data_IF_548523975090
#
_entry.id   IF_548523975090
#
_cell.length_a   1.000
_cell.length_b   1.000
_cell.length_c   1.000
_cell.angle_alpha   90.00
_cell.angle_beta   90.00
_cell.angle_gamma   90.00
#
_symmetry.space_group_name_H-M   'P 1'
#
loop_
_entity.id
_entity.type
_entity.pdbx_description
1 polymer ?
#
# COMPACT_ATOMS: atom_id res chain seq x y z
N UNK A 1 14.40 -6.54 53.56
CA UNK A 1 13.90 -7.46 51.81
C UNK A 1 14.74 -8.43 51.78
N UNK A 2 13.91 -9.87 50.80
CA UNK A 2 15.13 -10.85 51.01
C UNK A 2 14.73 -10.96 49.48
N UNK A 3 15.70 -11.55 48.77
CA UNK A 3 15.99 -11.68 47.08
C UNK A 3 16.32 -13.20 47.12
N UNK A 4 15.45 -13.64 46.00
CA UNK A 4 15.62 -15.15 45.36
C UNK A 4 15.87 -14.85 43.61
N UNK A 5 16.59 -15.92 43.30
CA UNK A 5 16.92 -15.95 42.16
C UNK A 5 16.47 -16.83 41.37
N UNK A 6 15.70 -17.05 39.98
CA UNK A 6 15.35 -18.11 39.47
C UNK A 6 16.45 -18.74 38.53
N UNK A 7 17.58 -19.24 38.46
CA UNK A 7 18.00 -19.59 37.22
C UNK A 7 18.08 -20.52 36.00
N UNK A 8 16.54 -20.31 36.37
CA UNK A 8 15.68 -21.51 35.23
C UNK A 8 15.26 -20.43 34.65
N UNK A 9 14.60 -18.98 34.72
CA UNK A 9 14.17 -17.67 34.81
C UNK A 9 14.71 -16.69 33.51
N UNK A 10 15.85 -15.87 35.39
CA UNK A 10 16.75 -15.27 34.75
C UNK A 10 16.08 -14.08 35.50
N UNK A 11 15.09 -14.35 36.52
CA UNK A 11 14.74 -13.53 37.72
C UNK A 11 14.51 -13.39 38.70
N UNK A 12 14.35 -12.30 39.40
CA UNK A 12 14.67 -12.12 40.58
C UNK A 12 13.36 -11.54 41.49
N UNK A 13 13.15 -12.67 42.33
CA UNK A 13 11.99 -12.18 43.12
C UNK A 13 12.73 -11.44 44.78
N UNK A 14 12.40 -10.78 44.79
CA UNK A 14 12.36 -9.45 46.32
C UNK A 14 11.06 -9.58 46.89
N UNK A 15 11.37 -10.06 48.21
CA UNK A 15 10.36 -9.57 49.05
C UNK A 15 10.43 -8.53 50.22
N UNK A 16 9.29 -7.89 49.82
CA UNK A 16 9.06 -6.72 50.83
C UNK A 16 8.61 -6.47 51.69
N UNK A 17 8.74 -6.32 53.01
CA UNK A 17 8.05 -5.85 54.11
C UNK A 17 8.79 -4.53 54.84
N UNK A 18 7.97 -3.96 55.16
CA UNK A 18 7.86 -2.51 55.87
C UNK A 18 6.78 -2.80 56.71
N UNK A 19 6.77 -1.50 57.76
CA UNK A 19 5.36 -1.23 58.48
C UNK A 19 4.47 -1.00 57.04
N UNK A 20 4.62 -0.35 56.03
CA UNK A 20 3.82 0.45 55.50
C UNK A 20 3.59 -0.67 53.76
N UNK A 21 4.77 -1.37 53.67
CA UNK A 21 4.67 -1.95 52.17
C UNK A 21 4.81 -3.41 52.52
N UNK A 22 4.35 -4.19 51.98
CA UNK A 22 3.83 -5.92 51.86
C UNK A 22 4.01 -6.31 50.30
N UNK A 23 4.66 -7.22 50.40
CA UNK A 23 4.72 -7.99 48.98
C UNK A 23 5.58 -8.41 47.88
N UNK A 24 5.21 -8.70 47.02
CA UNK A 24 6.15 -9.39 46.40
C UNK A 24 6.68 -8.31 45.03
N UNK A 25 7.92 -7.81 44.63
CA UNK A 25 8.67 -7.40 43.55
C UNK A 25 9.26 -8.08 42.56
N UNK A 26 9.03 -9.02 41.28
CA UNK A 26 9.69 -9.70 40.27
C UNK A 26 10.41 -8.75 39.32
N UNK A 27 12.06 -9.01 39.31
CA UNK A 27 12.26 -8.49 38.42
C UNK A 27 13.12 -9.38 37.13
N UNK A 28 12.57 -8.78 35.88
CA UNK A 28 12.60 -9.70 35.09
C UNK A 28 13.99 -8.51 33.79
N UNK A 29 14.91 -9.38 33.71
CA UNK A 29 15.53 -8.56 32.27
C UNK A 29 14.34 -8.98 30.90
N UNK A 30 14.12 -7.43 30.75
CA UNK A 30 13.36 -6.76 29.39
C UNK A 30 14.52 -6.89 28.35
N UNK A 31 14.10 -7.22 26.81
CA UNK A 31 14.29 -6.83 25.61
C UNK A 31 14.23 -5.60 25.39
N UNK A 32 14.90 -4.85 25.06
CA UNK A 32 14.40 -3.01 24.45
C UNK A 32 14.10 -3.45 22.93
N UNK A 33 13.28 -3.50 21.60
CA UNK A 33 12.80 -3.54 20.64
C UNK A 33 14.00 -4.37 20.23
N UNK A 34 14.67 -4.04 19.03
CA UNK A 34 15.60 -5.41 18.14
C UNK A 34 16.40 -5.76 18.93
N UNK A 35 17.13 -5.46 20.08
CA UNK A 35 18.23 -6.25 20.86
C UNK A 35 17.55 -7.30 21.69
N UNK A 36 18.72 -8.57 20.69
CA UNK A 36 18.58 -9.89 21.42
C UNK A 36 19.37 -10.03 23.00
N UNK A 37 20.05 -9.14 23.48
CA UNK A 37 20.18 -9.44 24.98
C UNK A 37 19.36 -8.67 25.42
N UNK A 38 18.94 -8.23 26.68
CA UNK A 38 18.05 -7.78 27.55
C UNK A 38 18.63 -6.51 27.99
N UNK A 39 18.55 -5.06 27.79
CA UNK A 39 19.34 -3.96 28.56
C UNK A 39 18.34 -3.23 29.33
N UNK A 40 16.98 -3.94 29.32
CA UNK A 40 16.35 -3.26 30.38
C UNK A 40 15.74 -4.13 31.09
N UNK A 41 14.87 -3.90 32.13
CA UNK A 41 14.45 -4.39 33.44
C UNK A 41 13.18 -4.11 33.50
N UNK A 42 12.09 -5.46 34.00
CA UNK A 42 11.00 -4.99 33.91
C UNK A 42 10.52 -5.63 35.29
N UNK A 43 9.84 -4.72 35.98
CA UNK A 43 9.69 -5.24 37.95
C UNK A 43 7.94 -5.66 37.84
N UNK A 44 7.81 -6.40 37.83
CA UNK A 44 6.44 -7.07 37.68
C UNK A 44 5.96 -7.11 39.85
N UNK A 45 4.49 -6.84 39.85
CA UNK A 45 4.42 -6.62 41.35
C UNK A 45 3.38 -8.14 41.22
N UNK A 46 3.71 -8.93 42.10
CA UNK A 46 3.86 -10.32 42.47
C UNK A 46 4.91 -11.38 41.88
N UNK A 47 4.09 -12.68 41.76
CA UNK A 47 4.97 -13.66 40.95
C UNK A 47 4.92 -13.56 39.54
N UNK A 48 4.15 -12.64 38.94
CA UNK A 48 4.22 -12.75 37.69
C UNK A 48 4.32 -13.72 36.63
N UNK A 49 3.83 -14.67 37.15
CA UNK A 49 3.23 -16.12 36.31
C UNK A 49 2.46 -15.47 35.13
N UNK A 50 2.78 -15.81 33.86
CA UNK A 50 1.74 -15.82 32.62
C UNK A 50 0.80 -17.00 32.87
N UNK A 51 -0.45 -16.93 32.27
CA UNK A 51 -1.41 -15.42 32.13
C UNK A 51 -1.63 -14.17 33.30
N UNK A 52 -0.94 -13.58 33.22
CA UNK A 52 -1.21 -11.84 34.27
C UNK A 52 -2.63 -11.54 33.93
N UNK A 53 -3.49 -12.36 33.84
CA UNK A 53 -5.40 -11.90 33.58
C UNK A 53 -5.08 -10.51 33.54
N UNK A 54 -5.43 -9.75 33.00
CA UNK A 54 -6.14 -8.37 33.07
C UNK A 54 -6.49 -8.53 34.18
N UNK A 55 -6.61 -7.51 35.12
CA UNK A 55 -7.56 -7.19 36.37
C UNK A 55 -8.06 -8.03 37.05
N UNK A 56 -7.10 -9.06 37.89
CA UNK A 56 -7.72 -9.80 38.53
C UNK A 56 -6.11 -9.74 39.89
N UNK A 57 -7.03 -9.85 41.38
CA UNK A 57 -6.13 -9.24 42.19
C UNK A 57 -5.40 -10.28 42.41
N UNK A 58 -3.87 -10.42 42.89
CA UNK A 58 -2.68 -11.72 43.31
C UNK A 58 -2.55 -11.53 44.65
N UNK A 59 -2.62 -12.23 45.35
CA UNK A 59 -2.35 -12.64 46.66
C UNK A 59 -1.03 -12.04 47.49
N UNK A 60 -0.09 -12.07 46.32
CA UNK A 60 0.93 -11.71 46.61
C UNK A 60 2.04 -10.37 46.32
N UNK A 61 1.16 -9.54 45.42
CA UNK A 61 0.70 -7.98 44.92
C UNK A 61 1.24 -7.06 46.65
N UNK A 62 1.91 -6.30 45.85
CA UNK A 62 2.39 -4.96 46.55
C UNK A 62 0.90 -4.62 47.14
N UNK A 63 1.08 -5.02 48.95
CA UNK A 63 -0.32 -3.88 49.28
C UNK A 63 0.98 -2.19 50.02
N UNK A 64 0.44 -1.44 50.08
CA UNK A 64 1.07 0.51 50.41
C UNK A 64 0.02 1.01 51.22
N UNK A 65 0.56 1.01 52.22
CA UNK A 65 -0.72 2.03 53.01
C UNK A 65 -2.29 1.09 53.37
N UNK A 66 -1.93 0.11 53.25
CA UNK A 66 -3.50 -0.90 52.89
C UNK A 66 -3.90 -0.92 51.42
N UNK A 67 -2.98 -0.35 50.41
CA UNK A 67 -4.14 -0.44 49.00
C UNK A 67 -3.17 -1.31 48.17
N UNK A 68 -3.98 -2.52 47.45
CA UNK A 68 -2.92 -3.29 46.96
C UNK A 68 -2.82 -2.82 45.36
N UNK A 69 -1.85 -2.68 44.61
CA UNK A 69 -1.21 -2.25 43.53
C UNK A 69 -0.87 -3.33 42.77
N UNK A 70 -1.60 -2.91 41.56
CA UNK A 70 -1.46 -4.22 40.15
C UNK A 70 -0.76 -3.28 39.20
N UNK A 71 0.23 -4.30 38.49
CA UNK A 71 0.65 -3.44 37.65
C UNK A 71 2.17 -3.98 37.07
N UNK A 72 3.14 -3.33 36.28
CA UNK A 72 4.80 -3.48 36.35
C UNK A 72 5.40 -1.93 36.33
N UNK A 73 6.66 -2.13 36.66
CA UNK A 73 7.38 -1.38 36.06
C UNK A 73 8.15 -1.38 35.09
N UNK A 74 8.52 -0.23 33.68
CA UNK A 74 9.37 -1.29 33.27
C UNK A 74 10.69 0.28 33.11
N UNK A 75 11.88 0.02 33.17
CA UNK A 75 13.22 0.62 33.15
C UNK A 75 13.86 0.29 31.99
N UNK A 76 13.97 1.19 31.27
CA UNK A 76 14.82 1.04 30.18
C UNK A 76 16.31 1.31 30.05
N UNK A 77 16.91 2.09 30.74
CA UNK A 77 18.26 2.09 30.93
C UNK A 77 18.22 1.80 32.76
N UNK A 78 18.62 0.68 32.97
CA UNK A 78 19.07 0.14 34.78
C UNK A 78 20.08 1.59 34.75
N UNK A 79 21.11 1.52 34.44
CA UNK A 79 22.13 2.14 35.04
C UNK A 79 21.60 3.51 35.10
N UNK A 80 20.77 4.25 34.61
CA UNK A 80 20.25 5.09 34.94
C UNK A 80 19.02 5.16 35.53
N UNK A 81 19.07 5.33 37.04
CA UNK A 81 17.64 5.67 37.42
C UNK A 81 16.77 6.49 37.19
N UNK A 82 15.57 6.34 36.64
CA UNK A 82 14.22 6.57 36.30
C UNK A 82 13.94 7.56 37.12
N UNK A 83 13.43 9.74 36.13
CA UNK A 83 12.64 10.23 37.00
C UNK A 83 11.79 9.98 37.88
N UNK A 84 11.46 10.26 38.85
CA UNK A 84 10.22 9.74 39.54
C UNK A 84 8.28 10.44 39.12
N UNK A 85 7.88 9.18 39.50
CA UNK A 85 6.41 9.05 38.66
C UNK A 85 6.72 8.54 36.84
N UNK A 86 7.79 8.58 36.30
CA UNK A 86 8.03 7.80 35.52
C UNK A 86 7.89 5.86 35.42
N UNK A 87 7.58 5.49 36.23
CA UNK A 87 8.38 4.17 36.60
C UNK A 87 7.01 3.35 36.43
N UNK A 88 5.89 4.06 37.54
CA UNK A 88 4.83 3.46 37.79
C UNK A 88 3.81 3.72 36.73
N UNK A 89 4.20 3.99 35.53
CA UNK A 89 2.83 4.42 34.25
C UNK A 89 2.09 3.65 34.16
N UNK A 90 2.20 1.96 34.25
CA UNK A 90 1.52 0.82 34.07
C UNK A 90 0.75 0.15 35.65
N UNK A 91 1.03 0.87 36.47
CA UNK A 91 0.68 0.95 37.59
C UNK A 91 -0.84 1.27 38.27
N UNK A 92 -2.02 0.44 38.67
CA UNK A 92 -3.07 1.17 39.01
C UNK A 92 -3.99 -0.02 40.34
N UNK A 93 -4.48 0.36 41.24
CA UNK A 93 -5.29 0.15 41.88
C UNK A 93 -7.07 -0.71 41.21
N UNK A 94 -6.74 -2.20 41.76
CA UNK A 94 -8.54 -2.85 40.94
C UNK A 94 -9.37 -2.39 41.80
N UNK A 95 -10.29 -1.57 41.15
CA UNK A 95 -11.61 -1.68 41.88
C UNK A 95 -12.28 -2.94 41.55
N UNK A 96 -13.70 -2.59 41.82
CA UNK A 96 -15.05 -3.24 41.71
C UNK A 96 -15.54 -3.58 40.18
N UNK A 97 -15.94 -4.93 39.59
CA UNK A 97 -16.07 -4.84 38.12
C UNK A 97 -15.08 -4.67 37.24
N UNK A 98 -13.65 -4.61 37.69
CA UNK A 98 -12.70 -4.36 36.86
C UNK A 98 -11.97 -3.02 36.80
N UNK A 99 -12.81 -2.26 36.74
CA UNK A 99 -12.80 -0.48 37.19
C UNK A 99 -11.06 -0.36 37.69
N UNK A 100 -10.44 0.40 36.83
CA UNK A 100 -8.70 0.82 37.40
C UNK A 100 -9.11 2.34 38.02
N UNK A 101 -8.19 2.20 39.12
CA UNK A 101 -8.26 3.41 39.79
C UNK A 101 -6.58 3.78 39.66
N UNK A 102 -6.09 5.40 39.28
CA UNK A 102 -4.54 5.78 39.99
C UNK A 102 -4.19 5.65 40.80
N UNK A 103 -3.39 4.89 41.06
CA UNK A 103 -2.61 4.87 42.84
C UNK A 103 -2.47 6.51 43.48
N UNK A 104 -3.09 6.02 44.82
CA UNK A 104 -2.96 7.24 45.73
C UNK A 104 -1.62 7.71 45.59
N UNK A 105 -1.16 8.77 45.74
CA UNK A 105 0.03 9.79 46.14
C UNK A 105 1.02 8.68 46.90
N UNK A 106 0.47 8.62 47.90
CA UNK A 106 1.46 8.48 49.27
C UNK A 106 2.14 7.54 49.01
N UNK A 107 1.03 6.19 48.26
CA UNK A 107 0.89 5.02 47.70
C UNK A 107 2.25 4.80 47.01
N UNK A 108 2.41 5.65 45.72
CA UNK A 108 2.86 5.48 44.59
C UNK A 108 4.61 6.20 45.03
N UNK A 109 4.65 7.36 45.79
CA UNK A 109 5.91 7.50 46.27
C UNK A 109 6.68 6.64 47.15
N UNK A 110 5.98 6.02 48.14
CA UNK A 110 6.97 4.78 48.87
C UNK A 110 7.15 3.24 48.01
N UNK A 111 5.81 3.18 47.19
CA UNK A 111 6.21 2.15 45.75
C UNK A 111 7.23 2.25 45.01
N UNK A 112 7.44 3.43 44.82
CA UNK A 112 8.74 3.97 43.62
C UNK A 112 10.34 3.74 43.92
N UNK A 113 9.71 3.81 45.44
CA UNK A 113 11.22 3.95 46.66
C UNK A 113 11.72 2.46 46.75
N UNK A 114 10.52 1.89 47.03
CA UNK A 114 10.62 0.40 46.90
C UNK A 114 11.35 -0.28 45.73
N UNK A 115 11.01 0.06 44.34
CA UNK A 115 11.17 -0.45 42.89
C UNK A 115 12.57 0.32 42.90
N UNK A 116 12.81 1.33 42.96
CA UNK A 116 13.94 1.99 43.01
C UNK A 116 14.97 1.15 43.69
N UNK A 117 14.89 0.92 44.69
CA UNK A 117 15.76 0.36 45.99
C UNK A 117 16.11 -1.23 45.12
N UNK A 118 15.01 -1.76 44.52
CA UNK A 118 15.10 -3.44 44.39
C UNK A 118 15.96 -3.17 42.77
N UNK A 119 16.16 -1.76 41.98
CA UNK A 119 16.63 -1.94 40.70
C UNK A 119 18.28 -1.63 40.93
N UNK A 120 18.36 -0.74 41.88
CA UNK A 120 19.75 -0.18 42.37
C UNK A 120 20.27 -1.38 43.15
N UNK A 121 19.45 -2.58 43.98
CA UNK A 121 20.16 -3.98 44.09
C UNK A 121 20.35 -4.69 43.22
N UNK A 122 19.47 -4.70 42.45
CA UNK A 122 19.69 -5.76 40.91
C UNK A 122 20.78 -5.44 39.93
N UNK A 123 21.23 -3.89 40.12
CA UNK A 123 22.26 -3.51 39.43
C UNK A 123 23.61 -4.16 40.23
N UNK A 124 23.56 -3.92 41.47
CA UNK A 124 24.82 -4.61 42.32
C UNK A 124 25.04 -6.08 42.86
N UNK A 125 24.20 -6.63 41.77
CA UNK A 125 24.16 -8.48 42.22
C UNK A 125 25.83 -8.67 41.25
N UNK A 126 25.85 -9.82 41.87
CA UNK A 126 27.36 -10.65 41.11
C UNK A 126 27.25 -11.47 40.63
N UNK A 127 25.69 -12.04 40.39
CA UNK A 127 25.45 -13.04 39.08
C UNK A 127 24.07 -12.34 37.90
N UNK A 128 24.34 -11.08 37.97
CA UNK A 128 23.16 -10.17 37.00
C UNK A 128 23.70 -10.85 35.52
N UNK A 129 24.40 -11.13 35.03
CA UNK A 129 25.31 -11.32 33.70
C UNK A 129 24.54 -12.68 33.31
N UNK A 130 24.75 -13.19 34.27
CA UNK A 130 23.88 -14.80 34.03
C UNK A 130 22.67 -14.91 34.04
N UNK A 131 21.83 -13.94 34.74
CA UNK A 131 20.56 -13.96 35.01
C UNK A 131 19.85 -13.28 33.40
N UNK A 132 20.99 -12.52 33.01
CA UNK A 132 20.58 -11.60 31.72
C UNK A 132 20.79 -12.74 30.34
N UNK A 133 21.98 -13.34 30.92
CA UNK A 133 22.05 -14.20 29.58
C UNK A 133 20.90 -15.60 29.68
N UNK A 134 20.60 -16.46 30.99
CA UNK A 134 19.68 -17.49 31.30
C UNK A 134 18.05 -16.69 30.44
N UNK A 135 17.66 -15.31 30.46
CA UNK A 135 17.05 -14.49 30.27
C UNK A 135 16.62 -14.71 28.59
N UNK A 136 18.22 -14.07 27.93
CA UNK A 136 18.05 -14.20 26.42
C UNK A 136 18.12 -15.57 25.96
N UNK A 137 19.01 -16.74 26.60
CA UNK A 137 18.56 -17.87 26.26
C UNK A 137 17.11 -18.52 26.03
N UNK A 138 16.42 -17.97 27.03
CA UNK A 138 14.89 -18.60 27.00
C UNK A 138 13.99 -17.57 26.26
N UNK A 139 14.63 -16.28 25.76
CA UNK A 139 13.80 -15.74 24.82
C UNK A 139 14.25 -16.39 23.29
N UNK A 140 15.60 -16.78 23.39
CA UNK A 140 16.26 -17.13 21.85
C UNK A 140 15.23 -18.27 21.05
N UNK A 141 14.60 -19.03 21.49
CA UNK A 141 13.93 -19.61 20.39
C UNK A 141 12.56 -18.81 19.55
N UNK A 142 11.72 -17.49 20.73
CA UNK A 142 10.98 -17.30 19.93
C UNK A 142 11.30 -16.06 19.06
N UNK A 143 12.90 -15.40 19.53
CA UNK A 143 13.60 -14.41 18.41
C UNK A 143 14.22 -15.01 17.51
N UNK A 144 14.63 -16.46 17.13
CA UNK A 144 14.40 -17.15 15.71
C UNK A 144 13.64 -17.56 15.31
N UNK A 145 12.45 -17.30 15.58
CA UNK A 145 11.16 -17.97 14.85
C UNK A 145 10.68 -16.55 14.14
N UNK A 146 10.71 -15.32 15.14
CA UNK A 146 10.60 -14.21 14.54
C UNK A 146 11.43 -14.28 13.19
N UNK A 147 12.94 -13.84 13.70
CA UNK A 147 13.80 -13.58 12.42
C UNK A 147 13.85 -14.31 11.42
N UNK A 148 13.19 -15.75 11.71
CA UNK A 148 13.22 -16.48 10.22
C UNK A 148 12.03 -15.85 9.41
N UNK A 149 10.55 -15.86 10.10
CA UNK A 149 9.63 -15.28 9.68
C UNK A 149 9.83 -14.02 8.48
N UNK A 150 10.67 -13.34 9.57
CA UNK A 150 11.00 -11.62 8.84
C UNK A 150 11.99 -11.53 7.42
N UNK A 151 12.64 -12.72 7.77
CA UNK A 151 13.97 -12.89 6.89
C UNK A 151 13.42 -13.66 5.57
N UNK A 152 12.45 -14.87 5.73
CA UNK A 152 11.53 -15.42 4.65
C UNK A 152 10.40 -14.12 4.14
N UNK A 153 10.17 -13.17 4.18
CA UNK A 153 9.21 -12.14 4.11
C UNK A 153 10.10 -11.07 3.25
N UNK A 154 11.27 -10.90 3.72
CA UNK A 154 12.29 -9.85 3.19
C UNK A 154 12.68 -10.55 1.92
N UNK A 155 12.88 -11.84 1.88
CA UNK A 155 13.53 -12.79 0.75
C UNK A 155 12.31 -12.61 -0.56
N UNK A 156 11.34 -12.58 -0.35
CA UNK A 156 9.71 -13.32 -1.12
C UNK A 156 9.66 -11.73 -1.41
N UNK A 157 9.60 -10.47 -0.78
CA UNK A 157 9.95 -9.26 -1.30
C UNK A 157 10.92 -8.92 -2.75
N UNK A 158 12.34 -9.21 -2.27
CA UNK A 158 13.34 -9.63 -2.96
C UNK A 158 13.67 -9.99 -3.63
N UNK A 159 12.47 -11.39 -4.46
CA UNK A 159 12.61 -11.77 -5.41
C UNK A 159 11.11 -11.04 -6.38
N UNK A 160 9.87 -10.75 -5.84
CA UNK A 160 9.40 -9.94 -6.51
C UNK A 160 9.53 -8.30 -7.35
N UNK A 161 10.75 -7.52 -6.27
CA UNK A 161 11.31 -6.55 -6.81
C UNK A 161 12.24 -6.84 -7.98
N UNK A 162 13.09 -7.95 -7.88
CA UNK A 162 14.14 -8.72 -9.23
C UNK A 162 13.30 -8.66 -10.47
N UNK A 163 12.30 -9.43 -10.54
CA UNK A 163 11.04 -9.44 -11.13
C UNK A 163 10.90 -8.23 -12.30
N UNK A 164 10.20 -7.19 -11.14
CA UNK A 164 9.92 -6.23 -11.67
C UNK A 164 10.72 -5.28 -12.11
N UNK A 165 12.31 -5.50 -11.69
CA UNK A 165 13.47 -4.59 -12.44
C UNK A 165 13.50 -5.48 -13.77
N UNK A 166 13.41 -6.48 -13.83
CA UNK A 166 13.75 -7.22 -15.31
C UNK A 166 12.67 -6.95 -16.26
N UNK A 167 10.98 -6.94 -16.16
CA UNK A 167 10.49 -6.48 -16.65
C UNK A 167 10.31 -5.05 -16.91
N UNK A 168 10.79 -3.83 -16.21
CA UNK A 168 10.82 -2.43 -16.20
C UNK A 168 12.39 -2.45 -17.65
N UNK A 169 13.18 -3.48 -17.49
CA UNK A 169 14.07 -3.62 -18.19
C UNK A 169 13.77 -4.14 -20.01
N UNK A 170 13.33 -5.18 -19.81
CA UNK A 170 12.15 -5.07 -21.41
C UNK A 170 11.49 -4.46 -21.69
N UNK A 171 10.91 -3.53 -20.62
CA UNK A 171 10.14 -2.62 -21.20
C UNK A 171 10.74 -1.34 -22.14
N UNK A 172 11.69 -0.83 -21.17
CA UNK A 172 12.38 -0.12 -21.67
C UNK A 172 13.37 -0.48 -23.13
N UNK A 173 14.10 -1.62 -23.40
CA UNK A 173 14.37 -2.10 -24.42
C UNK A 173 13.15 -2.05 -25.77
N UNK A 174 12.33 -1.93 -25.20
CA UNK A 174 10.72 -2.19 -26.53
C UNK A 174 10.68 -0.92 -26.55
N UNK A 175 10.80 0.22 -25.89
CA UNK A 175 10.38 1.61 -25.95
C UNK A 175 11.76 2.30 -26.85
N UNK A 176 12.98 1.88 -26.62
CA UNK A 176 13.93 1.94 -27.47
C UNK A 176 13.99 1.58 -28.73
N UNK A 177 13.44 0.26 -29.08
CA UNK A 177 13.35 0.26 -30.14
C UNK A 177 12.38 0.64 -31.20
N UNK A 178 11.30 1.19 -30.21
CA UNK A 178 10.50 1.80 -30.85
C UNK A 178 10.57 3.30 -31.15
N UNK A 179 11.02 4.16 -30.27
CA UNK A 179 12.08 5.21 -30.69
C UNK A 179 13.03 5.60 -31.71
N UNK A 180 13.89 4.22 -32.10
CA UNK A 180 14.70 4.00 -32.64
C UNK A 180 14.10 3.78 -34.68
N UNK A 181 13.10 3.38 -34.46
CA UNK A 181 11.92 3.30 -35.96
C UNK A 181 10.91 3.59 -36.30
N UNK A 182 11.03 4.62 -36.63
CA UNK A 182 9.95 6.16 -36.71
C UNK A 182 8.77 5.29 -37.74
N UNK A 183 7.53 5.24 -37.79
CA UNK A 183 6.70 4.67 -38.49
C UNK A 183 6.89 5.43 -39.89
N UNK A 184 6.09 4.32 -40.82
CA UNK A 184 6.32 4.33 -42.32
C UNK A 184 5.27 5.65 -42.23
N UNK A 185 5.08 6.31 -43.46
CA UNK A 185 3.89 7.97 -43.66
C UNK A 185 2.30 7.05 -43.31
N UNK A 186 1.55 7.31 -43.23
CA UNK A 186 -0.05 6.97 -42.67
C UNK A 186 -0.78 6.82 -43.80
N UNK A 187 -1.69 5.63 -44.10
CA UNK A 187 -2.50 5.16 -45.73
C UNK A 187 -3.30 6.40 -45.75
N UNK A 188 -3.43 6.55 -46.63
CA UNK A 188 -5.22 7.99 -46.99
C UNK A 188 -6.12 7.03 -46.67
N UNK A 189 -6.89 8.26 -46.25
CA UNK A 189 -8.44 7.81 -45.83
C UNK A 189 -9.17 7.22 -46.54
N UNK A 190 -9.60 6.28 -46.33
CA UNK A 190 -10.42 5.19 -46.66
C UNK A 190 -11.58 5.26 -47.39
N UNK A 191 -11.87 6.65 -47.49
CA UNK A 191 -13.37 7.40 -48.45
C UNK A 191 -14.13 7.10 -47.27
N UNK A 192 -15.51 6.72 -48.25
CA UNK A 192 -16.95 7.23 -47.31
C UNK A 192 -17.52 5.99 -46.93
N UNK A 193 -17.86 5.41 -45.79
CA UNK A 193 -18.48 4.21 -45.12
C UNK A 193 -19.88 4.26 -44.93
N UNK A 194 -20.78 3.13 -45.08
CA UNK A 194 -21.75 2.79 -44.40
C UNK A 194 -21.37 2.35 -43.25
N UNK A 195 -21.82 3.25 -41.97
CA UNK A 195 -21.47 2.70 -40.35
C UNK A 195 -23.20 2.02 -40.05
N UNK A 196 -23.09 0.97 -39.65
CA UNK A 196 -24.77 0.09 -38.91
C UNK A 196 -24.17 0.13 -37.25
N UNK A 197 -24.63 0.49 -36.84
CA UNK A 197 -24.95 1.23 -35.05
C UNK A 197 -26.01 0.02 -34.46
N UNK A 198 -25.83 -0.21 -33.51
CA UNK A 198 -26.83 -1.32 -32.77
C UNK A 198 -26.71 -0.81 -31.12
N UNK A 199 -27.53 -1.23 -30.76
CA UNK A 199 -27.84 -1.38 -28.95
C UNK A 199 -26.91 -2.82 -28.46
N UNK A 200 -27.07 -2.79 -27.19
CA UNK A 200 -26.87 -3.45 -26.28
C UNK A 200 -27.15 -5.14 -26.62
N UNK A 201 -28.30 -5.44 -27.63
CA UNK A 201 -28.75 -6.19 -27.32
C UNK A 201 -28.44 -6.67 -28.98
N UNK A 202 -27.56 -5.87 -29.38
CA UNK A 202 -27.31 -6.19 -31.07
C UNK A 202 -28.52 -6.14 -32.29
N UNK A 203 -29.71 -5.36 -31.81
CA UNK A 203 -30.46 -4.72 -32.46
C UNK A 203 -30.50 -3.55 -33.03
N UNK A 204 -30.05 -3.76 -34.47
CA UNK A 204 -30.25 -2.33 -35.56
C UNK A 204 -31.08 -1.06 -35.01
N UNK A 205 -30.09 -0.01 -34.27
CA UNK A 205 -30.58 1.56 -33.82
C UNK A 205 -30.83 2.45 -35.26
N UNK A 206 -29.35 2.14 -36.58
CA UNK A 206 -29.25 2.39 -37.48
C UNK A 206 -28.21 2.67 -38.53
N UNK A 207 -28.26 3.60 -39.37
CA UNK A 207 -27.05 3.80 -40.37
C UNK A 207 -26.48 4.98 -40.26
N UNK A 208 -24.96 5.60 -40.69
CA UNK A 208 -24.79 6.74 -40.66
C UNK A 208 -24.44 6.41 -41.92
N UNK A 209 -23.66 7.77 -42.70
CA UNK A 209 -22.24 8.00 -43.24
C UNK A 209 -21.68 8.19 -42.46
N UNK A 210 -20.31 7.28 -42.86
CA UNK A 210 -19.02 7.54 -41.88
C UNK A 210 -18.06 8.34 -43.27
N UNK A 211 -17.38 9.50 -43.01
CA UNK A 211 -16.26 9.74 -44.19
C UNK A 211 -14.60 9.86 -42.72
N UNK A 212 -13.82 9.09 -43.45
CA UNK A 212 -12.76 9.63 -42.99
C UNK A 212 -11.77 10.70 -43.35
N UNK A 213 -12.16 11.93 -42.15
CA UNK A 213 -11.42 13.12 -43.05
C UNK A 213 -9.99 13.46 -42.60
N UNK A 214 -9.05 12.75 -41.79
CA UNK A 214 -7.80 12.53 -41.43
C UNK A 214 -7.24 11.67 -40.61
N UNK A 215 -6.29 10.95 -40.93
CA UNK A 215 -5.37 10.01 -40.29
C UNK A 215 -3.87 10.31 -39.93
N UNK A 216 -3.48 10.84 -38.50
CA UNK A 216 -2.71 10.95 -38.13
C UNK A 216 -2.04 10.03 -37.67
N UNK A 217 -0.53 10.23 -37.95
CA UNK A 217 0.50 9.30 -37.51
C UNK A 217 1.77 10.47 -37.58
N UNK A 218 2.04 10.60 -36.46
CA UNK A 218 1.74 10.34 -34.74
C UNK A 218 0.42 11.34 -34.55
N UNK A 219 -0.92 10.80 -33.71
CA UNK A 219 -0.37 10.10 -32.27
C UNK A 219 -1.27 8.59 -33.04
N UNK A 220 -1.63 8.15 -34.13
CA UNK A 220 -1.97 6.90 -34.44
C UNK A 220 -3.74 7.17 -34.61
N UNK A 221 -4.13 8.77 -34.92
CA UNK A 221 -5.90 8.75 -34.57
C UNK A 221 -6.18 9.22 -36.25
N UNK A 222 -7.62 8.98 -36.06
CA UNK A 222 -8.07 8.78 -37.61
C UNK A 222 -9.65 9.53 -36.90
N UNK A 223 -9.29 10.89 -37.60
CA UNK A 223 -10.81 12.26 -37.27
C UNK A 223 -12.14 11.33 -38.63
N UNK A 224 -13.38 10.91 -38.03
CA UNK A 224 -14.01 10.27 -38.53
C UNK A 224 -15.23 11.31 -38.54
N UNK A 225 -15.53 11.91 -40.03
CA UNK A 225 -17.28 12.93 -40.05
C UNK A 225 -18.49 12.25 -40.08
N UNK A 226 -19.18 12.21 -39.21
CA UNK A 226 -20.71 11.30 -39.50
C UNK A 226 -21.49 11.86 -39.58
N UNK A 227 -22.14 11.71 -40.39
CA UNK A 227 -23.95 12.12 -40.99
C UNK A 227 -24.37 11.09 -41.17
N UNK A 228 -25.92 11.70 -40.72
CA UNK A 228 -26.79 10.53 -40.81
C UNK A 228 -28.09 11.33 -39.85
N UNK A 229 -29.49 10.72 -39.81
CA UNK A 229 -30.82 11.49 -39.51
C UNK A 229 -31.07 12.25 -38.73
N UNK A 230 -30.09 12.30 -37.88
CA UNK A 230 -29.83 13.11 -35.86
C UNK A 230 -28.88 12.93 -35.57
N UNK A 231 -27.95 13.14 -36.16
CA UNK A 231 -26.35 12.83 -35.68
C UNK A 231 -25.33 13.49 -36.89
N UNK A 232 -24.63 14.16 -36.67
CA UNK A 232 -23.91 14.99 -37.42
C UNK A 232 -23.01 15.69 -36.21
N UNK A 233 -21.23 15.55 -36.86
CA UNK A 233 -20.47 15.91 -36.49
C UNK A 233 -19.02 15.02 -36.60
N UNK A 234 -17.89 15.34 -35.79
CA UNK A 234 -16.62 14.70 -35.86
C UNK A 234 -15.98 14.05 -34.43
N UNK A 235 -15.49 13.02 -34.79
CA UNK A 235 -14.87 12.19 -33.39
C UNK A 235 -13.40 11.49 -34.13
N UNK A 236 -12.84 12.02 -33.11
CA UNK A 236 -11.48 11.22 -32.77
C UNK A 236 -11.37 10.28 -32.46
N UNK A 237 -10.43 9.30 -33.03
CA UNK A 237 -10.45 7.52 -32.60
C UNK A 237 -9.02 7.25 -32.58
N UNK A 238 -8.43 6.82 -31.67
CA UNK A 238 -7.36 6.39 -32.01
C UNK A 238 -6.53 5.40 -30.25
N UNK A 239 -5.31 4.94 -30.14
CA UNK A 239 -4.82 3.83 -29.16
C UNK A 239 -5.40 4.47 -27.78
N UNK A 240 -5.44 3.92 -26.99
CA UNK A 240 -5.71 3.73 -25.98
C UNK A 240 -4.35 4.87 -24.98
N UNK A 241 -5.02 6.16 -24.79
CA UNK A 241 -4.18 6.72 -23.89
C UNK A 241 -3.23 6.43 -22.91
N UNK A 242 -3.85 6.12 -21.68
CA UNK A 242 -3.40 5.52 -20.50
C UNK A 242 -2.44 4.25 -20.36
N UNK A 243 -2.28 3.38 -21.54
CA UNK A 243 -1.96 2.32 -21.51
C UNK A 243 -0.43 2.11 -21.01
N UNK A 244 0.32 1.52 -20.34
CA UNK A 244 1.50 1.15 -19.62
C UNK A 244 2.02 0.42 -20.79
N UNK A 245 1.83 -0.06 -21.52
CA UNK A 245 2.30 -0.98 -22.60
C UNK A 245 3.62 -0.57 -23.62
N UNK A 246 4.47 -1.08 -23.97
CA UNK A 246 5.04 0.05 -25.32
C UNK A 246 4.11 -0.13 -26.41
N UNK A 247 3.62 -1.01 -26.61
CA UNK A 247 2.38 -0.83 -27.35
C UNK A 247 0.69 -0.50 -27.11
N UNK A 248 0.34 0.62 -27.84
CA UNK A 248 -1.10 0.27 -26.79
C UNK A 248 -2.65 -0.39 -27.54
N UNK A 249 -2.73 -1.31 -27.14
CA UNK A 249 -3.91 -1.93 -27.64
C UNK A 249 -5.10 -1.40 -27.58
N UNK A 250 -5.23 -0.83 -26.90
CA UNK A 250 -7.16 -0.57 -26.04
C UNK A 250 -7.27 0.67 -27.76
N UNK A 251 -8.37 1.11 -26.81
CA UNK A 251 -9.05 2.83 -27.97
C UNK A 251 -9.76 3.77 -26.86
N UNK A 252 -9.08 4.80 -27.74
CA UNK A 252 -9.27 6.35 -26.99
C UNK A 252 -10.32 7.09 -28.28
N UNK A 253 -11.28 7.45 -27.40
CA UNK A 253 -12.28 8.36 -28.55
C UNK A 253 -12.66 9.27 -27.92
N UNK A 254 -12.86 10.80 -28.54
CA UNK A 254 -12.98 11.80 -28.40
C UNK A 254 -13.75 12.30 -29.11
N UNK A 255 -15.12 13.21 -28.88
CA UNK A 255 -15.89 13.54 -29.63
C UNK A 255 -15.78 15.31 -29.68
N UNK A 256 -15.73 15.51 -31.02
CA UNK A 256 -14.40 16.71 -31.60
C UNK A 256 -13.49 16.30 -31.90
N UNK A 257 -13.20 17.70 -32.63
CA UNK A 257 -11.36 18.01 -33.19
C UNK A 257 -11.19 18.92 -31.72
N UNK A 258 -9.34 18.72 -31.84
CA UNK A 258 -8.97 20.09 -31.30
C UNK A 258 -8.52 19.72 -30.08
N UNK A 259 -8.69 20.81 -28.91
CA UNK A 259 -7.99 20.49 -27.58
C UNK A 259 -9.06 20.67 -26.70
N UNK A 260 -8.89 19.88 -25.65
CA UNK A 260 -10.00 19.93 -24.37
C UNK A 260 -11.04 20.99 -24.44
N UNK A 261 -10.48 22.37 -24.41
CA UNK A 261 -11.28 23.47 -24.16
C UNK A 261 -11.25 23.87 -25.47
N UNK A 262 -10.78 24.33 -26.44
CA UNK A 262 -11.71 24.76 -27.54
C UNK A 262 -11.78 23.85 -28.88
N UNK A 263 -12.61 23.08 -28.29
CA UNK A 263 -12.69 21.41 -29.06
C UNK A 263 -14.08 21.56 -30.38
N UNK A 264 -13.57 21.91 -31.57
CA UNK A 264 -14.70 22.22 -32.71
C UNK A 264 -15.03 21.31 -33.08
N UNK A 265 -15.91 21.40 -34.29
CA UNK A 265 -17.15 20.26 -34.79
C UNK A 265 -17.85 19.16 -33.67
N UNK A 266 -17.93 19.14 -32.49
CA UNK A 266 -18.86 18.43 -31.63
C UNK A 266 -19.81 17.91 -32.07
N UNK A 267 -19.88 16.33 -31.95
CA UNK A 267 -20.86 15.76 -32.44
C UNK A 267 -22.70 16.52 -31.98
N UNK A 268 -23.23 16.41 -32.89
CA UNK A 268 -24.80 16.74 -32.50
C UNK A 268 -25.83 15.62 -32.92
N UNK A 269 -26.33 15.12 -31.78
CA UNK A 269 -27.35 14.15 -31.72
C UNK A 269 -28.69 14.28 -31.12
N UNK A 270 -29.92 14.14 -32.07
CA UNK A 270 -31.21 14.45 -31.61
C UNK A 270 -31.37 16.26 -31.09
N UNK A 271 -30.17 17.01 -32.38
CA UNK A 271 -30.30 18.25 -31.96
C UNK A 271 -29.33 19.05 -30.57
N UNK A 272 -28.61 18.02 -29.52
CA UNK A 272 -28.05 18.08 -28.98
C UNK A 272 -26.26 17.76 -29.12
N UNK A 273 -25.58 19.18 -29.01
CA UNK A 273 -24.05 18.77 -29.01
C UNK A 273 -23.76 18.49 -27.96
N UNK A 274 -22.68 17.20 -27.94
CA UNK A 274 -22.01 16.62 -26.54
C UNK A 274 -20.92 16.96 -26.40
N UNK A 275 -20.26 16.33 -25.74
CA UNK A 275 -18.89 16.61 -25.47
C UNK A 275 -18.33 15.94 -24.46
N UNK A 276 -17.12 14.89 -24.27
CA UNK A 276 -16.46 13.74 -23.61
C UNK A 276 -16.19 13.18 -24.60
N UNK A 277 -15.58 12.12 -24.16
CA UNK A 277 -15.08 11.06 -24.74
C UNK A 277 -15.33 9.48 -23.61
N UNK A 278 -14.29 8.37 -24.50
CA UNK A 278 -14.62 7.19 -23.79
C UNK A 278 -13.06 6.57 -24.29
N UNK A 279 -12.61 6.02 -23.29
CA UNK A 279 -11.59 5.28 -23.20
C UNK A 279 -11.55 3.73 -22.63
N UNK A 280 -11.06 2.94 -23.26
CA UNK A 280 -11.23 1.13 -23.52
C UNK A 280 -9.71 0.63 -23.32
N UNK A 281 -9.52 0.13 -22.31
CA UNK A 281 -8.35 -0.76 -21.78
C UNK A 281 -8.75 -2.08 -22.83
N UNK A 282 -7.52 -2.21 -23.55
CA UNK A 282 -7.67 -3.61 -24.44
C UNK A 282 -8.03 -5.14 -23.70
N UNK A 283 -8.53 -5.09 -22.26
CA UNK A 283 -8.66 -6.33 -21.78
C UNK A 283 -10.02 -6.90 -21.93
N UNK A 284 -10.50 -6.62 -22.84
CA UNK A 284 -11.96 -6.74 -23.52
C UNK A 284 -11.99 -6.55 -25.03
N UNK A 285 -12.48 -7.42 -26.09
CA UNK A 285 -12.68 -6.94 -27.18
C UNK A 285 -13.87 -6.13 -26.88
N UNK A 286 -13.84 -4.68 -28.40
CA UNK A 286 -15.26 -4.36 -28.61
C UNK A 286 -15.65 -4.82 -29.22
N UNK A 287 -17.23 -4.80 -29.18
CA UNK A 287 -18.03 -5.14 -30.33
C UNK A 287 -18.95 -4.15 -30.49
N UNK A 288 -20.00 -4.51 -31.30
CA UNK A 288 -21.10 -3.67 -31.69
C UNK A 288 -22.03 -3.42 -30.85
N UNK A 289 -22.04 -4.61 -29.38
CA UNK A 289 -22.81 -3.97 -28.35
C UNK A 289 -22.15 -4.30 -27.05
N UNK A 290 -20.85 -4.52 -26.98
CA UNK A 290 -19.71 -4.24 -26.03
C UNK A 290 -18.97 -3.62 -26.24
N UNK A 291 -18.98 -2.29 -24.90
CA UNK A 291 -19.12 -2.63 -23.77
C UNK A 291 -20.85 -1.93 -23.67
N UNK A 292 -22.04 -2.54 -22.94
CA UNK A 292 -23.47 -2.29 -22.81
C UNK A 292 -23.41 -0.95 -22.33
N UNK A 293 -22.53 -0.47 -22.10
CA UNK A 293 -23.28 1.23 -21.50
C UNK A 293 -21.42 2.04 -21.61
N UNK A 294 -21.35 3.40 -21.92
CA UNK A 294 -20.22 3.94 -21.65
C UNK A 294 -20.24 5.04 -20.76
N UNK A 295 -19.28 6.01 -20.52
CA UNK A 295 -19.38 6.93 -19.64
C UNK A 295 -20.72 7.95 -20.28
N UNK A 296 -21.38 8.50 -19.61
CA UNK A 296 -22.18 9.54 -20.35
C UNK A 296 -21.96 10.64 -20.64
N UNK A 297 -21.69 10.67 -22.11
CA UNK A 297 -22.09 12.55 -22.88
C UNK A 297 -22.30 13.37 -21.84
N UNK A 298 -21.29 15.00 -21.48
CA UNK A 298 -21.90 16.26 -21.63
C UNK A 298 -22.70 16.94 -22.32
N UNK A 299 -23.46 17.63 -22.57
CA UNK A 299 -23.71 18.70 -22.86
C UNK A 299 -22.42 19.75 -23.27
N UNK A 300 -22.50 20.22 -24.44
CA UNK A 300 -21.11 20.83 -24.76
C UNK A 300 -21.81 22.38 -24.83
N UNK A 301 -22.02 22.73 -23.68
CA UNK A 301 -22.95 24.37 -23.16
C UNK A 301 -21.96 24.94 -22.41
N UNK A 302 -21.38 25.94 -22.99
CA UNK A 302 -20.68 26.91 -22.42
C UNK A 302 -20.19 27.44 -20.91
N UNK A 303 -21.31 26.91 -20.39
CA UNK A 303 -21.26 27.32 -18.45
C UNK A 303 -21.77 26.63 -17.69
N UNK A 304 -22.19 24.83 -18.62
CA UNK A 304 -22.68 23.97 -17.28
C UNK A 304 -22.25 22.66 -18.20
N UNK A 305 -22.33 21.66 -17.51
CA UNK A 305 -22.25 20.37 -17.62
C UNK A 305 -23.00 19.64 -17.66
N UNK A 306 -24.73 19.79 -18.16
CA UNK A 306 -25.98 19.40 -18.35
C UNK A 306 -25.49 17.80 -18.57
N UNK A 307 -26.26 16.77 -17.57
CA UNK A 307 -26.21 15.64 -18.39
C UNK A 307 -27.52 15.61 -19.80
N UNK A 308 -27.09 14.62 -20.62
CA UNK A 308 -27.91 14.13 -22.16
C UNK A 308 -28.90 13.56 -21.76
N UNK A 309 -29.65 13.42 -22.29
CA UNK A 309 -31.43 12.63 -22.14
C UNK A 309 -30.68 11.02 -23.23
N UNK A 310 -31.53 10.43 -21.95
CA UNK A 310 -30.95 8.99 -21.83
C UNK A 310 -31.24 8.35 -23.33
N UNK A 311 -32.03 8.71 -24.05
CA UNK A 311 -32.17 8.27 -25.72
C UNK A 311 -31.15 9.02 -26.52
N UNK A 312 -30.92 10.00 -26.09
CA UNK A 312 -29.97 10.37 -27.34
C UNK A 312 -28.14 10.00 -26.68
N UNK A 313 -27.99 9.63 -25.34
CA UNK A 313 -26.84 8.59 -25.12
C UNK A 313 -27.20 7.25 -25.30
N UNK A 314 -28.07 6.95 -25.46
CA UNK A 314 -27.74 5.45 -26.33
C UNK A 314 -27.75 5.29 -27.67
N UNK A 315 -28.43 6.33 -28.33
CA UNK A 315 -27.74 6.41 -29.57
C UNK A 315 -26.43 6.69 -30.27
N UNK A 316 -26.25 7.58 -29.15
CA UNK A 316 -24.86 7.79 -29.17
C UNK A 316 -23.87 6.43 -28.55
N UNK A 317 -24.12 6.19 -27.59
CA UNK A 317 -23.06 4.70 -27.41
C UNK A 317 -23.00 4.17 -28.33
N UNK A 318 -24.18 3.72 -29.22
CA UNK A 318 -24.19 2.68 -29.94
C UNK A 318 -23.54 3.34 -31.12
N UNK A 319 -22.79 4.22 -31.56
CA UNK A 319 -22.16 5.24 -32.56
C UNK A 319 -20.92 4.81 -32.38
N UNK A 320 -20.69 5.50 -31.22
CA UNK A 320 -18.94 5.54 -30.23
C UNK A 320 -19.09 4.09 -30.61
N UNK A 321 -19.41 2.95 -29.94
CA UNK A 321 -18.84 1.47 -29.85
C UNK A 321 -18.44 1.31 -31.75
N UNK A 322 -19.46 1.68 -32.56
CA UNK A 322 -19.21 1.33 -34.33
C UNK A 322 -18.14 1.65 -34.91
N UNK A 323 -17.87 3.07 -34.01
CA UNK A 323 -16.40 3.69 -35.14
C UNK A 323 -15.43 3.01 -34.01
N UNK A 324 -15.25 2.62 -32.84
CA UNK A 324 -14.44 1.44 -32.06
C UNK A 324 -14.12 0.43 -32.78
N UNK A 325 -15.40 -0.47 -32.88
CA UNK A 325 -14.90 -1.36 -34.19
C UNK A 325 -13.98 -0.97 -35.51
N UNK A 326 -15.17 -0.13 -36.27
CA UNK A 326 -14.23 0.09 -37.52
C UNK A 326 -13.06 0.45 -36.95
N UNK A 327 -12.33 1.45 -36.08
CA UNK A 327 -11.12 1.78 -35.79
C UNK A 327 -9.75 0.54 -35.84
N UNK A 328 -10.73 -0.38 -34.79
CA UNK A 328 -9.91 -1.56 -34.93
C UNK A 328 -9.64 -2.74 -35.69
N UNK A 329 -10.13 -2.41 -36.68
CA UNK A 329 -10.63 -3.59 -38.12
C UNK A 329 -10.04 -2.96 -39.10
N UNK A 330 -9.52 -1.47 -38.30
CA UNK A 330 -8.69 -0.84 -40.23
C UNK A 330 -7.74 -1.99 -40.98
N UNK A 331 -6.95 -2.32 -41.62
CA UNK A 331 -6.07 -2.79 -42.12
C UNK A 331 -4.47 -2.40 -41.67
N UNK A 332 -4.50 -1.19 -41.65
CA UNK A 332 -3.08 -0.72 -41.35
C UNK A 332 -3.48 0.19 -39.19
N UNK A 333 -3.83 -0.76 -39.01
CA UNK A 333 -4.36 -0.86 -37.51
C UNK A 333 -3.17 -0.84 -36.50
N UNK A 334 -2.50 -1.68 -36.81
CA UNK A 334 -0.72 -2.24 -36.53
C UNK A 334 0.16 -0.61 -36.54
N UNK A 335 0.04 -0.28 -37.57
CA UNK A 335 0.81 0.85 -38.17
C UNK A 335 0.29 1.98 -37.20
N UNK A 336 -0.58 2.31 -37.25
CA UNK A 336 -1.04 3.22 -36.19
C UNK A 336 -0.85 3.29 -34.57
N UNK A 337 -1.11 1.93 -34.44
CA UNK A 337 -0.57 1.55 -32.55
C UNK A 337 0.91 1.94 -32.62
N UNK A 338 1.60 1.48 -33.61
CA UNK A 338 3.11 1.80 -33.45
C UNK A 338 3.49 3.40 -34.19
N UNK A 339 2.48 3.77 -34.73
CA UNK A 339 2.80 5.29 -34.45
C UNK A 339 2.64 5.97 -33.02
N UNK A 340 1.68 5.79 -32.59
CA UNK A 340 1.02 6.05 -31.04
C UNK A 340 2.14 5.64 -30.21
N UNK A 341 2.85 4.65 -30.37
CA UNK A 341 3.79 3.90 -29.40
C UNK A 341 5.37 5.04 -29.45
N UNK A 342 6.00 5.07 -30.63
CA UNK A 342 6.61 6.15 -31.36
C UNK A 342 6.42 7.40 -30.52
N UNK A 343 5.59 7.98 -30.81
CA UNK A 343 5.08 9.23 -30.77
C UNK A 343 5.46 9.38 -28.67
N UNK A 344 5.13 8.25 -27.97
CA UNK A 344 4.98 8.64 -26.28
C UNK A 344 6.29 7.81 -26.26
N UNK A 345 7.26 7.14 -27.01
CA UNK A 345 8.47 6.25 -26.46
C UNK A 345 9.36 7.46 -25.51
N UNK A 346 9.69 8.36 -26.39
CA UNK A 346 10.55 9.32 -24.95
C UNK A 346 9.89 9.36 -23.68
N UNK A 347 8.64 10.05 -23.35
CA UNK A 347 8.13 10.38 -22.08
C UNK A 347 8.11 8.84 -21.41
N UNK A 348 7.56 7.90 -22.14
CA UNK A 348 7.75 6.65 -21.21
C UNK A 348 8.82 6.55 -21.05
N UNK A 349 9.77 6.32 -21.82
CA UNK A 349 11.17 5.86 -21.63
C UNK A 349 11.97 6.92 -20.35
N UNK A 350 11.16 7.69 -20.13
CA UNK A 350 12.06 9.16 -18.63
C UNK A 350 10.62 8.41 -17.60
N UNK A 351 9.71 7.89 -17.78
CA UNK A 351 9.04 7.05 -16.64
C UNK A 351 9.47 5.60 -16.28
N UNK A 352 9.47 5.09 -17.10
CA UNK A 352 10.35 3.58 -16.79
C UNK A 352 11.71 3.82 -16.00
N UNK A 353 12.30 4.79 -16.72
CA UNK A 353 13.65 5.30 -15.83
C UNK A 353 14.00 5.36 -14.90
N UNK A 354 12.72 6.20 -14.35
CA UNK A 354 12.54 6.58 -12.65
C UNK A 354 11.74 5.61 -12.04
N UNK A 355 11.08 4.80 -12.58
CA UNK A 355 10.57 3.48 -11.74
C UNK A 355 12.06 3.05 -11.85
N UNK A 356 12.82 2.05 -12.69
CA UNK A 356 14.00 1.67 -12.39
C UNK A 356 14.77 2.01 -11.25
N UNK A 357 15.23 3.56 -11.18
CA UNK A 357 15.51 3.92 -10.25
C UNK A 357 14.98 3.94 -8.69
N UNK A 358 14.00 4.03 -8.73
CA UNK A 358 13.05 3.68 -7.10
C UNK A 358 13.72 2.11 -7.38
N UNK A 359 13.28 1.42 -8.08
CA UNK A 359 13.05 -0.39 -8.18
C UNK A 359 14.35 -0.55 -7.17
N UNK A 360 15.54 -0.15 -7.87
CA UNK A 360 16.66 -0.31 -7.40
C UNK A 360 17.30 0.17 -6.10
N UNK A 361 16.72 1.34 -5.50
CA UNK A 361 16.91 1.62 -4.21
C UNK A 361 16.03 0.84 -3.54
N UNK A 362 14.99 0.11 -3.67
CA UNK A 362 13.97 -0.54 -2.93
C UNK A 362 14.85 -1.93 -2.58
N UNK A 363 15.90 -2.38 -3.81
CA UNK A 363 16.19 -3.89 -3.48
C UNK A 363 17.45 -3.74 -2.78
N UNK A 364 17.92 -2.32 -2.88
CA UNK A 364 19.04 -2.31 -2.05
C UNK A 364 18.93 -2.29 -0.11
N UNK A 365 17.54 -1.55 -0.35
CA UNK A 365 17.12 -1.39 1.19
C UNK A 365 16.36 -2.38 1.30
N UNK A 366 15.92 -3.25 0.71
CA UNK A 366 15.67 -5.16 1.31
C UNK A 366 16.98 -5.93 1.16
N UNK A 367 17.53 -5.78 0.01
CA UNK A 367 19.40 -6.72 0.26
C UNK A 367 19.76 -6.23 2.28
N UNK A 368 19.59 -5.29 2.16
CA UNK A 368 20.30 -4.88 3.71
C UNK A 368 19.42 -4.77 4.67
N UNK A 369 18.25 -5.32 4.58
CA UNK A 369 17.16 -5.42 5.63
C UNK A 369 17.69 -7.26 5.86
N UNK A 370 17.66 -7.75 4.65
CA UNK A 370 17.79 -9.44 4.89
C UNK A 370 18.91 -9.56 5.62
N UNK A 371 20.31 -8.78 5.40
CA UNK A 371 21.57 -9.21 5.56
C UNK A 371 21.22 -8.80 7.47
N UNK A 372 20.90 -7.65 8.04
CA UNK A 372 20.59 -7.76 9.03
C UNK A 372 19.63 -8.80 9.81
N UNK A 373 18.97 -9.38 9.10
CA UNK A 373 17.49 -10.14 9.36
C UNK A 373 18.57 -11.31 9.91
N UNK A 374 19.13 -11.77 8.90
CA UNK A 374 20.33 -13.26 8.57
C UNK A 374 21.00 -12.98 9.88
N UNK A 375 21.86 -11.88 9.86
CA UNK A 375 22.88 -11.86 11.18
C UNK A 375 21.95 -11.46 12.70
N UNK A 376 20.86 -11.22 13.08
CA UNK A 376 20.22 -11.55 14.14
C UNK A 376 19.53 -12.56 14.30
N UNK A 377 19.42 -13.97 13.02
CA UNK A 377 19.06 -15.20 13.25
C UNK A 377 20.29 -15.58 14.01
N UNK A 378 21.63 -15.05 13.24
CA UNK A 378 22.73 -16.12 13.47
C UNK A 378 23.05 -15.90 15.27
N UNK A 379 23.05 -14.22 15.39
CA UNK A 379 23.39 -14.18 17.11
C UNK A 379 22.53 -14.70 18.02
N UNK A 380 20.86 -15.28 17.31
CA UNK A 380 20.02 -15.69 18.50
C UNK A 380 20.47 -16.96 18.81
N UNK A 381 20.67 -17.63 17.36
CA UNK A 381 21.00 -19.11 17.02
C UNK A 381 21.80 -19.26 18.19
N UNK A 382 22.78 -18.62 18.06
CA UNK A 382 24.13 -18.97 18.69
C UNK A 382 24.06 -18.64 20.16
N UNK A 383 22.78 -17.58 20.55
CA UNK A 383 22.23 -17.90 22.39
C UNK A 383 21.68 -19.03 22.29
N UNK A 384 20.92 -19.99 21.43
CA UNK A 384 20.74 -21.37 22.03
C UNK A 384 21.95 -22.49 22.00
N UNK A 385 22.90 -22.18 21.17
CA UNK A 385 23.93 -23.67 21.50
C UNK A 385 25.37 -23.04 22.84
#
# INVERSE_FOLDING_TARGET
MSATASPQTGTARYAVHTRHLRGVLLVRPHTVADELLPAGVRVSFGDGEPPVRPYRPRPDEPVVHRVRVHGTATCLAPDRLPDPRAVLAEAVVLGEHHATRRVPDRAADLLEEAVVAVLQHWQARDDRSDLVLTAARRAAPTAVRAARTALAAAEADLHAVREQLRLSQDRLLRLDELAAAPPPPPDPPAGVTRLVYTDEHGQALGAALVRETAVDQPPGTVTYRVDGPRLAGSVVVGPYLYSTDPVPTGVSVQYGTGADDDRGDEPVVNGIRLRGGWSHSSTTPITPSFPPTLPRASRADPTTALPVPVATNHLWWAVVRALAVCYTRRPDIALLRRAAAYARAADRSHAEWQALARLRAEQDKLTNSAAALQKRLDEATALMS
#
